data_IF_562676393421
#
_entry.id   IF_562676393421
#
_cell.length_a   1.000
_cell.length_b   1.000
_cell.length_c   1.000
_cell.angle_alpha   90.00
_cell.angle_beta   90.00
_cell.angle_gamma   90.00
#
_symmetry.space_group_name_H-M   'P 1'
#
loop_
_entity.id
_entity.type
_entity.pdbx_description
1 polymer ?
#
# COMPACT_ATOMS: atom_id res chain seq x y z
N UNK A 1 -0.01 27.97 -7.36
CA UNK A 1 1.55 27.27 -6.88
C UNK A 1 1.48 26.08 -6.11
N UNK A 2 0.35 25.56 -5.64
CA UNK A 2 0.21 24.01 -4.82
C UNK A 2 -0.02 22.63 -5.31
N UNK A 3 -0.22 22.72 -6.74
CA UNK A 3 -0.40 21.86 -7.46
C UNK A 3 1.11 20.69 -7.30
N UNK A 4 2.23 21.27 -7.05
CA UNK A 4 3.11 20.42 -7.69
C UNK A 4 3.20 19.19 -7.01
N UNK A 5 2.87 19.10 -5.52
CA UNK A 5 3.46 17.81 -4.90
C UNK A 5 2.47 16.64 -5.36
N UNK A 6 0.72 16.81 -5.03
CA UNK A 6 -0.71 16.28 -5.59
C UNK A 6 0.06 15.48 -6.74
N UNK A 7 1.14 15.91 -7.49
CA UNK A 7 1.69 14.99 -9.02
C UNK A 7 2.51 14.10 -8.90
N UNK A 8 3.49 14.28 -8.07
CA UNK A 8 4.41 14.09 -7.64
C UNK A 8 4.59 12.34 -7.02
N UNK A 9 3.78 12.37 -6.03
CA UNK A 9 3.31 10.91 -5.89
C UNK A 9 3.05 9.92 -7.10
N UNK A 10 2.37 10.12 -7.82
CA UNK A 10 1.90 9.31 -9.14
C UNK A 10 2.93 9.08 -9.82
N UNK A 11 4.33 9.85 -9.95
CA UNK A 11 5.75 9.51 -10.47
C UNK A 11 6.66 9.17 -9.73
N UNK A 12 6.40 9.11 -8.45
CA UNK A 12 7.14 7.73 -8.14
C UNK A 12 6.99 7.05 -7.94
N UNK A 13 5.40 6.58 -7.97
CA UNK A 13 4.89 5.04 -8.71
C UNK A 13 5.43 4.51 -10.21
N UNK A 14 6.16 5.54 -10.24
CA UNK A 14 6.50 5.56 -11.93
C UNK A 14 7.90 4.56 -12.13
N UNK A 15 8.65 4.76 -10.85
CA UNK A 15 10.11 4.46 -10.97
C UNK A 15 10.04 2.93 -11.03
N UNK A 16 11.64 2.68 -11.14
CA UNK A 16 11.53 1.71 -11.77
C UNK A 16 11.82 0.23 -10.56
N UNK A 17 12.24 1.89 -9.70
CA UNK A 17 12.32 0.97 -7.91
C UNK A 17 11.01 0.16 -7.72
N UNK A 18 9.61 1.01 -7.47
CA UNK A 18 8.93 0.79 -7.07
C UNK A 18 7.99 -0.08 -7.88
N UNK A 19 8.08 -0.71 -8.95
CA UNK A 19 7.88 -1.23 -9.99
C UNK A 19 8.34 -2.71 -9.60
N UNK A 20 9.32 -3.23 -8.95
CA UNK A 20 9.81 -4.45 -8.04
C UNK A 20 9.27 -5.52 -7.08
N UNK A 21 8.92 -6.43 -7.22
CA UNK A 21 7.54 -7.39 -6.56
C UNK A 21 7.84 -7.19 -4.75
N UNK A 22 9.35 -7.24 -4.51
CA UNK A 22 9.84 -7.33 -3.72
C UNK A 22 9.55 -5.68 -2.53
N UNK A 23 10.01 -4.83 -3.47
CA UNK A 23 9.80 -3.55 -2.83
C UNK A 23 8.32 -2.88 -2.23
N UNK A 24 7.55 -3.63 -3.01
CA UNK A 24 5.88 -2.88 -2.53
C UNK A 24 5.82 -3.76 -0.80
N UNK A 25 6.20 -4.87 -0.33
CA UNK A 25 6.25 -5.50 0.54
C UNK A 25 7.55 -4.50 1.54
N UNK A 26 8.33 -4.36 0.85
CA UNK A 26 9.19 -3.51 2.05
C UNK A 26 8.99 -2.18 2.41
N UNK A 27 7.51 -1.62 1.30
CA UNK A 27 7.48 -0.25 1.32
C UNK A 27 6.64 -0.16 2.32
N UNK A 28 5.11 -1.31 1.80
CA UNK A 28 3.93 -1.24 3.25
C UNK A 28 4.72 -1.55 4.30
N UNK A 29 5.70 -2.62 4.68
CA UNK A 29 6.10 -2.79 5.86
C UNK A 29 6.94 -1.98 6.66
N UNK A 30 7.54 -1.54 5.88
CA UNK A 30 8.36 -0.07 6.45
C UNK A 30 7.53 0.61 7.41
N UNK A 31 8.14 1.46 8.30
CA UNK A 31 7.37 2.72 9.41
C UNK A 31 8.14 3.70 9.02
N UNK A 32 8.91 4.52 8.43
CA UNK A 32 9.23 5.27 7.38
C UNK A 32 10.49 4.94 6.72
N UNK A 33 9.93 5.80 5.50
CA UNK A 33 10.42 5.28 3.89
C UNK A 33 11.51 6.76 3.52
N UNK A 34 12.57 6.71 2.94
CA UNK A 34 12.95 8.20 2.49
C UNK A 34 13.72 7.44 0.56
N UNK A 35 12.83 7.79 -0.09
CA UNK A 35 12.98 7.75 -1.61
C UNK A 35 13.88 8.90 -2.32
N UNK A 36 14.73 7.98 -2.92
CA UNK A 36 16.05 8.57 -3.81
C UNK A 36 15.48 8.62 -5.39
N UNK A 37 14.66 9.68 -5.73
CA UNK A 37 14.01 9.12 -6.99
C UNK A 37 14.96 10.72 -7.70
N UNK A 38 13.99 11.42 -8.94
CA UNK A 38 14.82 12.29 -9.46
C UNK A 38 14.16 13.75 -8.29
N UNK A 39 13.63 13.73 -7.38
CA UNK A 39 13.55 14.23 -5.77
C UNK A 39 13.91 13.75 -4.93
N UNK A 40 13.92 14.07 -3.75
CA UNK A 40 14.03 13.32 -2.27
C UNK A 40 12.46 13.62 -1.70
N UNK A 41 12.25 12.07 -1.60
CA UNK A 41 10.74 12.18 -1.10
C UNK A 41 10.69 11.11 0.12
N UNK A 42 9.94 11.76 1.36
CA UNK A 42 10.32 10.96 2.47
C UNK A 42 8.40 10.52 2.83
N UNK A 43 8.47 9.76 3.47
CA UNK A 43 6.89 9.45 4.14
C UNK A 43 7.10 8.39 5.38
N UNK A 44 6.02 9.02 6.16
CA UNK A 44 5.99 8.61 7.69
C UNK A 44 4.58 8.41 7.53
N UNK A 45 3.79 7.86 9.04
CA UNK A 45 2.92 7.50 8.98
C UNK A 45 1.96 9.20 9.31
N UNK A 46 2.54 9.92 9.38
CA UNK A 46 2.47 11.11 9.75
C UNK A 46 2.46 12.54 8.70
N UNK A 47 3.54 12.18 7.79
CA UNK A 47 3.65 13.05 6.46
C UNK A 47 4.38 12.36 5.65
N UNK A 48 4.10 12.96 4.39
CA UNK A 48 4.23 12.56 3.33
C UNK A 48 5.18 13.97 3.01
N UNK A 49 7.13 14.19 2.98
CA UNK A 49 7.07 15.39 2.66
C UNK A 49 8.31 15.15 1.66
N UNK A 50 8.85 16.14 0.88
CA UNK A 50 10.17 16.20 0.03
C UNK A 50 11.06 17.69 0.47
N UNK A 51 11.95 17.87 -0.53
CA UNK A 51 13.25 18.93 -0.27
C UNK A 51 12.69 20.33 -0.08
N UNK A 52 11.42 20.20 -1.09
CA UNK A 52 10.48 21.53 -1.13
C UNK A 52 9.53 21.70 -0.64
N UNK A 53 8.98 20.49 0.39
CA UNK A 53 7.68 20.80 1.34
C UNK A 53 7.83 19.71 2.89
N UNK A 54 8.87 20.26 3.47
CA UNK A 54 9.73 19.02 4.31
C UNK A 54 8.68 18.46 5.39
N UNK A 55 7.26 19.59 5.76
CA UNK A 55 6.44 19.47 6.69
C UNK A 55 5.04 18.74 5.91
N UNK A 56 5.10 18.45 4.24
CA UNK A 56 4.26 18.20 3.74
C UNK A 56 3.37 19.76 3.17
N UNK A 57 2.53 18.90 1.91
CA UNK A 57 2.02 20.08 1.00
C UNK A 57 0.88 21.31 2.22
N UNK A 58 0.65 22.11 2.10
CA UNK A 58 -0.30 23.14 2.74
C UNK A 58 -1.52 22.40 2.66
N UNK A 59 -2.14 22.10 3.87
CA UNK A 59 -3.43 21.70 4.32
C UNK A 59 -4.35 22.07 3.18
N UNK A 60 -4.71 21.80 2.13
CA UNK A 60 -6.31 21.89 1.43
C UNK A 60 -6.84 21.01 0.69
N UNK A 61 -6.05 19.69 0.39
CA UNK A 61 -6.12 18.99 -0.28
C UNK A 61 -6.59 17.88 0.86
N UNK A 62 -7.86 17.62 1.46
CA UNK A 62 -8.72 16.43 2.10
C UNK A 62 -8.00 15.25 2.23
N UNK A 63 -7.70 15.07 3.39
CA UNK A 63 -7.83 14.31 4.63
C UNK A 63 -7.88 12.55 4.08
N UNK A 64 -8.74 13.14 3.19
CA UNK A 64 -9.07 11.32 2.40
C UNK A 64 -8.22 11.07 1.87
N UNK A 65 -7.90 11.52 0.68
CA UNK A 65 -7.35 11.12 -0.63
C UNK A 65 -5.66 10.87 -0.04
N UNK A 66 -5.19 11.09 0.82
CA UNK A 66 -4.24 10.65 1.68
C UNK A 66 -3.88 9.28 2.49
N UNK A 67 -5.26 8.76 2.47
CA UNK A 67 -5.85 7.40 3.24
C UNK A 67 -6.07 6.57 2.57
N UNK A 68 -6.36 6.60 1.28
CA UNK A 68 -7.11 5.61 0.24
C UNK A 68 -6.55 5.22 -0.62
N UNK A 69 -5.09 5.52 -1.29
CA UNK A 69 -4.65 5.27 -2.43
C UNK A 69 -2.93 4.76 -2.43
N UNK A 70 -2.23 5.57 -1.81
CA UNK A 70 -0.61 5.65 -1.89
C UNK A 70 -0.02 6.14 -0.54
N UNK A 71 0.64 5.05 -0.20
CA UNK A 71 1.24 5.59 0.97
C UNK A 71 1.10 4.98 2.78
N UNK A 72 0.03 3.91 2.85
CA UNK A 72 -0.34 3.49 3.97
C UNK A 72 0.55 2.36 4.55
N UNK A 73 1.34 2.52 5.78
CA UNK A 73 1.60 1.74 6.11
C UNK A 73 0.98 0.61 6.46
N UNK A 74 1.61 -0.30 6.59
CA UNK A 74 0.76 -2.25 7.11
C UNK A 74 -0.21 -1.74 8.07
N UNK A 75 0.04 -1.50 9.66
CA UNK A 75 -0.53 -1.38 10.36
C UNK A 75 -2.11 -0.25 10.47
N UNK A 76 -1.57 1.19 9.57
CA UNK A 76 -3.00 1.84 9.50
C UNK A 76 -3.94 1.44 8.09
N UNK A 77 -3.40 0.68 7.28
CA UNK A 77 -3.81 -0.16 5.97
C UNK A 77 -4.69 -1.08 6.74
N UNK A 78 -4.11 -2.03 7.80
CA UNK A 78 -5.12 -3.58 8.01
C UNK A 78 -6.35 -2.11 9.28
N UNK A 79 -5.70 -1.14 9.80
CA UNK A 79 -6.29 -0.45 11.11
C UNK A 79 -7.77 0.41 10.28
N UNK A 80 -8.70 0.47 11.46
CA UNK A 80 -9.77 1.08 10.62
C UNK A 80 -9.81 2.68 10.39
N UNK A 81 -10.45 3.23 9.15
CA UNK A 81 -10.27 4.41 9.10
C UNK A 81 -11.73 4.79 10.09
N UNK A 82 -11.89 5.98 10.24
CA UNK A 82 -12.46 6.43 11.95
C UNK A 82 -14.30 6.49 11.07
N UNK A 83 -15.09 6.55 12.10
CA UNK A 83 -16.06 5.73 11.91
C UNK A 83 -17.10 6.03 10.55
N UNK A 84 -16.63 5.31 9.56
CA UNK A 84 -17.41 5.03 8.37
C UNK A 84 -18.82 4.11 9.10
N UNK A 85 -19.89 4.64 8.31
CA UNK A 85 -20.89 3.52 9.00
C UNK A 85 -21.32 2.33 8.42
N UNK A 86 -21.79 1.54 9.47
CA UNK A 86 -22.05 -0.31 9.47
C UNK A 86 -21.08 -0.96 8.41
N UNK A 87 -21.11 -2.35 9.51
CA UNK A 87 -20.83 -3.53 9.52
C UNK A 87 -20.37 -4.39 9.04
N UNK A 88 -19.37 -3.99 7.94
CA UNK A 88 -18.71 -4.50 7.19
C UNK A 88 -17.43 -4.63 7.19
N UNK A 89 -16.62 -4.76 8.52
CA UNK A 89 -15.20 -4.68 8.87
C UNK A 89 -14.79 -5.83 7.85
N UNK A 90 -15.28 -7.03 7.85
CA UNK A 90 -14.60 -8.42 7.08
C UNK A 90 -13.85 -7.67 5.68
N UNK A 91 -15.59 -7.36 5.08
CA UNK A 91 -15.63 -6.72 3.72
C UNK A 91 -14.54 -6.04 3.02
N UNK A 92 -13.99 -5.00 4.42
CA UNK A 92 -13.09 -4.14 3.74
C UNK A 92 -11.87 -4.40 4.19
N UNK A 93 -11.19 -5.31 4.94
CA UNK A 93 -10.31 -5.84 5.10
C UNK A 93 -9.83 -7.02 3.90
N UNK A 94 -10.80 -7.76 3.35
CA UNK A 94 -10.46 -8.48 1.93
C UNK A 94 -10.31 -7.50 0.84
N UNK A 95 -11.51 -6.63 0.67
CA UNK A 95 -10.94 -5.31 -0.41
C UNK A 95 -9.49 -4.81 0.09
N UNK A 96 -9.10 -4.68 0.91
CA UNK A 96 -7.51 -4.17 1.27
C UNK A 96 -6.49 -5.13 0.75
N UNK A 97 -6.75 -6.50 0.90
CA UNK A 97 -5.94 -7.13 0.36
C UNK A 97 -5.70 -7.65 -1.01
N UNK A 98 -7.14 -7.04 -2.09
CA UNK A 98 -7.32 -7.65 -3.34
C UNK A 98 -6.06 -6.54 -4.09
N UNK A 99 -6.30 -4.81 -3.02
CA UNK A 99 -5.45 -4.02 -3.61
C UNK A 99 -4.08 -4.17 -4.05
N UNK A 100 -3.75 -5.09 -2.42
CA UNK A 100 -1.92 -4.96 -2.68
C UNK A 100 -2.05 -6.41 -3.71
N UNK A 101 -2.63 -7.25 -3.95
CA UNK A 101 -2.81 -8.27 -4.71
C UNK A 101 -2.66 -7.60 -6.03
N UNK A 102 -3.69 -6.76 -6.63
CA UNK A 102 -3.60 -6.41 -7.78
C UNK A 102 -2.49 -4.98 -7.81
N UNK A 103 -1.83 -4.46 -6.78
CA UNK A 103 -1.06 -4.06 -7.42
C UNK A 103 0.42 -4.74 -7.17
N UNK A 104 0.46 -5.55 -6.63
CA UNK A 104 2.00 -7.05 -6.80
C UNK A 104 1.54 -7.31 -7.99
N UNK A 105 0.35 -7.95 -8.74
CA UNK A 105 0.58 -8.63 -9.77
C UNK A 105 1.16 -7.52 -11.14
N UNK A 106 0.88 -6.21 -11.29
CA UNK A 106 1.88 -5.26 -11.93
C UNK A 106 3.08 -5.46 -11.76
N UNK A 107 3.46 -5.21 -10.31
CA UNK A 107 5.20 -5.66 -10.26
C UNK A 107 5.87 -6.47 -10.58
N UNK A 108 7.18 -6.53 -11.40
CA UNK A 108 8.50 -6.80 -12.02
C UNK A 108 8.85 -8.12 -10.83
N UNK A 109 9.13 -8.91 -11.53
CA UNK A 109 9.91 -10.23 -10.59
C UNK A 109 11.24 -10.41 -11.87
N UNK A 110 12.60 -10.52 -10.81
CA UNK A 110 13.46 -11.15 -11.78
C UNK A 110 13.26 -12.86 -12.15
N UNK A 111 12.46 -13.29 -10.63
CA UNK A 111 11.99 -14.69 -10.88
C UNK A 111 11.07 -15.01 -10.21
N UNK A 112 10.62 -15.80 -11.28
CA UNK A 112 8.81 -15.81 -10.84
C UNK A 112 8.45 -16.85 -9.55
N UNK A 113 9.58 -17.54 -9.09
CA UNK A 113 9.75 -18.23 -7.56
C UNK A 113 9.89 -17.24 -6.64
N UNK A 114 10.30 -16.13 -6.77
CA UNK A 114 9.92 -14.98 -5.73
C UNK A 114 8.43 -14.79 -5.62
N UNK A 115 7.68 -14.67 -6.54
CA UNK A 115 6.20 -14.49 -6.46
C UNK A 115 5.48 -14.31 -4.73
N UNK A 116 5.84 -15.65 -4.20
CA UNK A 116 5.31 -16.10 -2.93
C UNK A 116 5.99 -15.34 -1.63
N UNK A 117 7.19 -15.46 -1.61
CA UNK A 117 8.49 -15.17 -1.03
C UNK A 117 8.23 -13.66 -0.70
N UNK A 118 7.67 -12.59 -1.23
CA UNK A 118 8.33 -11.29 -1.88
C UNK A 118 6.79 -10.69 -1.12
N UNK A 119 5.37 -11.56 -0.39
CA UNK A 119 4.19 -11.07 -0.43
C UNK A 119 4.34 -11.40 0.78
N UNK A 120 4.82 -12.73 1.30
CA UNK A 120 5.01 -13.58 2.45
C UNK A 120 4.71 -12.93 3.85
N UNK A 121 5.51 -11.59 4.16
CA UNK A 121 5.39 -10.99 5.22
C UNK A 121 3.99 -10.39 5.40
N UNK A 122 3.39 -9.77 4.44
CA UNK A 122 1.76 -9.29 4.27
C UNK A 122 1.30 -9.87 4.59
N UNK A 123 1.62 -10.87 4.21
CA UNK A 123 0.26 -11.88 4.28
C UNK A 123 0.34 -12.33 5.64
N UNK A 124 1.42 -12.91 6.52
CA UNK A 124 1.40 -13.03 7.66
C UNK A 124 0.54 -12.22 8.46
N UNK A 125 0.66 -10.53 8.11
CA UNK A 125 0.36 -9.74 8.92
C UNK A 125 -1.07 -9.66 8.73
N UNK A 126 -1.21 -10.10 7.46
CA UNK A 126 -3.00 -10.44 7.17
C UNK A 126 -3.51 -11.32 8.41
N UNK A 127 -3.17 -12.46 8.50
CA UNK A 127 -3.60 -13.68 8.70
C UNK A 127 -3.87 -13.38 10.32
N UNK A 128 -3.08 -12.66 11.05
CA UNK A 128 -3.99 -12.56 12.15
C UNK A 128 -5.18 -11.66 12.17
N UNK A 129 -5.09 -10.79 11.58
CA UNK A 129 -6.88 -10.01 11.02
C UNK A 129 -8.04 -10.92 11.33
N UNK A 130 -7.61 -11.40 9.35
CA UNK A 130 -8.42 -12.04 8.78
C UNK A 130 -8.92 -13.55 9.22
N UNK A 131 -7.80 -14.20 9.88
CA UNK A 131 -8.64 -15.76 10.76
C UNK A 131 -8.74 -16.41 9.49
N UNK A 132 -8.47 -16.38 8.46
CA UNK A 132 -9.02 -17.12 7.49
C UNK A 132 -7.98 -18.18 6.75
N UNK A 133 -8.42 -19.15 5.95
CA UNK A 133 -6.96 -20.12 5.69
C UNK A 133 -6.41 -19.08 4.21
N UNK A 134 -4.82 -19.25 4.41
CA UNK A 134 -4.74 -18.68 2.87
C UNK A 134 -3.74 -20.13 2.00
N UNK A 135 -4.50 -19.27 1.05
CA UNK A 135 -3.88 -19.97 -0.32
C UNK A 135 -3.39 -19.88 -1.45
N UNK A 136 -2.14 -19.31 -1.43
CA UNK A 136 -1.06 -18.94 -2.44
C UNK A 136 -1.72 -17.55 -3.10
N UNK A 137 -1.75 -16.68 -2.62
CA UNK A 137 -2.43 -15.14 -2.32
C UNK A 137 -3.70 -15.16 -2.45
N UNK A 138 -4.33 -15.81 -1.88
CA UNK A 138 -6.10 -15.85 -2.11
C UNK A 138 -6.27 -16.65 -0.61
N UNK A 139 -7.87 -15.89 -0.20
CA UNK A 139 -8.16 -15.98 1.50
C UNK A 139 -9.29 -17.23 0.62
N UNK A 140 -9.17 -18.67 1.55
CA UNK A 140 -10.60 -19.43 1.19
C UNK A 140 -11.75 -18.92 0.89
N UNK A 141 -12.32 -17.67 1.89
CA UNK A 141 -13.36 -17.91 2.25
C UNK A 141 -14.03 -16.44 0.89
N UNK A 142 -12.58 -16.37 0.28
CA UNK A 142 -12.57 -15.14 -0.66
C UNK A 142 -11.90 -15.55 -2.07
N UNK A 143 -12.17 -17.05 -2.26
CA UNK A 143 -11.45 -17.72 -3.25
C UNK A 143 -12.29 -16.99 -4.51
N UNK A 144 -13.41 -17.17 -4.80
CA UNK A 144 -14.04 -16.46 -6.31
C UNK A 144 -13.64 -15.00 -6.54
N UNK A 145 -13.65 -14.13 -5.67
CA UNK A 145 -13.12 -13.26 -5.90
C UNK A 145 -11.80 -13.06 -6.09
N UNK A 146 -10.93 -14.03 -5.51
CA UNK A 146 -9.77 -13.93 -5.43
C UNK A 146 -9.38 -14.56 -6.72
N UNK A 147 -9.53 -15.24 -7.17
CA UNK A 147 -9.45 -15.55 -8.86
C UNK A 147 -9.70 -14.86 -9.98
N UNK A 148 -10.08 -13.51 -9.45
CA UNK A 148 -10.39 -12.59 -10.47
C UNK A 148 -9.51 -11.35 -10.48
N UNK A 149 -7.70 -12.28 -10.28
CA UNK A 149 -7.08 -10.94 -10.18
C UNK A 149 -6.19 -11.29 -11.62
#
# INVERSE_FOLDING_TARGET
MYAFCDHQLPLLMKESLLRRGWVLQERLMSRRSIYFGAKLVWECCETLGCETFPEGPPVTLSRCVIQCVDGDHLERFIGNCGPCITSHFTLHLQGKWLIIVSTFSHCGLTYVEDTFPAISGLAQSFQESMQDNYLACIWQKDLISGLLW
#
